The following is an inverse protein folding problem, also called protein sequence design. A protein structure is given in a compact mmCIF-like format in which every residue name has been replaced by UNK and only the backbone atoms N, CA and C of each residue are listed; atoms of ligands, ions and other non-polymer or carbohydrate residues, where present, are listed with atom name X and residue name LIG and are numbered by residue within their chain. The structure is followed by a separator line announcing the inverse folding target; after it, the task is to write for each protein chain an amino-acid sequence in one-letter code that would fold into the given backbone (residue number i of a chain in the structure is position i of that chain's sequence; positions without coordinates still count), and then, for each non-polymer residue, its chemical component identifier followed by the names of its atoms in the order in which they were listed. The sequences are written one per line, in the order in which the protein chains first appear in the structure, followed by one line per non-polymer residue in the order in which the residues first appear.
data_IF_372410723514
#
_entry.id   IF_372410723514
#
_cell.length_a   1.000
_cell.length_b   1.000
_cell.length_c   1.000
_cell.angle_alpha   90.00
_cell.angle_beta   90.00
_cell.angle_gamma   90.00
#
_symmetry.space_group_name_H-M   'P 1'
#
loop_
_entity.id
_entity.type
_entity.pdbx_description
1 polymer ?
#
# COMPACT_ATOMS: atom_id res chain seq x y z
N UNK A 1 28.37 71.15 -34.71
CA UNK A 1 28.59 70.28 -34.21
C UNK A 1 28.91 69.31 -32.89
N UNK A 2 29.70 70.61 -31.59
CA UNK A 2 29.60 70.03 -30.64
C UNK A 2 28.32 69.23 -29.78
N UNK A 3 26.86 70.02 -30.27
CA UNK A 3 25.53 69.54 -29.37
C UNK A 3 25.13 68.76 -30.14
N UNK A 4 25.99 67.86 -30.88
CA UNK A 4 24.96 66.39 -31.83
C UNK A 4 25.97 65.55 -31.10
N UNK A 5 27.43 65.41 -30.53
CA UNK A 5 28.04 65.04 -29.73
C UNK A 5 27.46 64.52 -28.34
N UNK A 6 27.17 65.84 -27.53
CA UNK A 6 26.32 65.74 -26.30
C UNK A 6 24.86 64.86 -26.26
N UNK A 7 24.08 65.09 -27.37
CA UNK A 7 23.08 64.17 -27.48
C UNK A 7 23.02 62.71 -27.57
N UNK A 8 23.86 62.62 -28.49
CA UNK A 8 24.38 60.85 -29.22
C UNK A 8 25.27 60.57 -27.57
N UNK A 9 26.02 60.91 -27.14
CA UNK A 9 26.21 60.51 -25.56
C UNK A 9 25.31 60.03 -24.49
N UNK A 10 24.59 61.15 -24.44
CA UNK A 10 23.29 61.32 -23.60
C UNK A 10 22.77 59.65 -23.99
N UNK A 11 21.99 59.57 -25.16
CA UNK A 11 21.16 58.40 -25.73
C UNK A 11 21.81 57.26 -25.31
N UNK A 12 23.16 56.92 -25.83
CA UNK A 12 24.04 55.95 -25.97
C UNK A 12 23.78 55.46 -24.04
N UNK A 13 24.53 56.40 -23.36
CA UNK A 13 24.23 56.09 -21.86
C UNK A 13 22.86 55.56 -21.42
N UNK A 14 21.70 56.23 -21.84
CA UNK A 14 20.26 55.89 -21.88
C UNK A 14 19.98 54.02 -22.32
N UNK A 15 20.87 53.68 -23.31
CA UNK A 15 20.34 52.23 -23.76
C UNK A 15 21.43 51.32 -22.83
N UNK A 16 22.60 52.02 -22.30
CA UNK A 16 23.33 51.16 -21.37
C UNK A 16 22.56 50.70 -20.45
N UNK A 17 21.77 52.16 -19.45
CA UNK A 17 20.93 51.60 -18.54
C UNK A 17 19.61 50.66 -18.65
N UNK A 18 19.58 50.13 -19.83
CA UNK A 18 18.45 49.66 -19.64
C UNK A 18 18.61 47.53 -19.71
N UNK A 19 19.93 47.46 -19.46
CA UNK A 19 20.19 46.32 -19.12
C UNK A 19 20.21 45.64 -17.82
N UNK A 20 19.27 46.05 -16.97
CA UNK A 20 19.25 45.33 -15.73
C UNK A 20 18.14 44.43 -15.86
N UNK A 21 18.68 43.26 -15.82
CA UNK A 21 18.08 42.20 -15.37
C UNK A 21 17.58 42.32 -14.37
N UNK A 22 15.78 41.41 -14.13
CA UNK A 22 15.53 42.05 -12.53
C UNK A 22 16.20 40.39 -12.10
N UNK A 23 16.60 40.81 -11.34
CA UNK A 23 17.28 39.10 -10.33
C UNK A 23 15.70 38.39 -10.33
N UNK A 24 15.91 37.02 -11.31
CA UNK A 24 15.26 36.12 -11.10
C UNK A 24 15.74 35.71 -9.72
N UNK A 25 14.37 35.92 -9.10
CA UNK A 25 14.05 34.74 -7.76
C UNK A 25 14.15 33.52 -7.95
N UNK A 26 15.09 32.75 -7.93
CA UNK A 26 15.40 31.47 -8.04
C UNK A 26 15.17 30.79 -6.93
N UNK A 27 13.87 29.67 -6.86
CA UNK A 27 13.82 28.90 -5.31
C UNK A 27 14.78 28.77 -4.90
N UNK A 28 15.08 28.52 -3.68
CA UNK A 28 16.20 28.11 -2.96
C UNK A 28 16.29 26.74 -3.54
N UNK A 29 17.55 26.50 -3.54
CA UNK A 29 18.42 25.57 -4.29
C UNK A 29 17.65 24.44 -3.08
N UNK A 30 17.13 23.29 -3.51
CA UNK A 30 16.70 21.62 -2.81
C UNK A 30 17.62 21.08 -2.53
N UNK A 31 18.34 21.21 -1.52
CA UNK A 31 20.04 20.52 -1.45
C UNK A 31 19.37 19.00 -1.19
N UNK A 32 18.51 18.71 -0.88
CA UNK A 32 17.97 17.23 -0.72
C UNK A 32 17.50 16.51 -1.69
N UNK A 33 17.71 15.91 -2.48
CA UNK A 33 17.49 15.54 -3.84
C UNK A 33 16.63 14.15 -3.53
N UNK A 34 16.64 13.34 -2.22
CA UNK A 34 16.02 12.73 -1.77
C UNK A 34 14.31 12.99 -1.78
N UNK A 35 14.26 13.96 -1.07
CA UNK A 35 12.99 14.99 -0.92
C UNK A 35 11.84 15.16 -2.12
N UNK A 36 12.76 15.34 -3.31
CA UNK A 36 11.78 15.60 -4.21
C UNK A 36 11.37 14.60 -5.23
N UNK A 37 9.97 14.55 -5.52
CA UNK A 37 9.37 13.23 -6.17
C UNK A 37 9.74 13.25 -7.74
N UNK A 38 10.27 12.34 -8.46
CA UNK A 38 10.45 12.45 -9.94
C UNK A 38 9.14 12.99 -10.60
N UNK A 39 7.76 12.47 -9.72
CA UNK A 39 6.69 12.96 -10.87
C UNK A 39 5.87 12.72 -9.95
N UNK A 40 5.03 13.73 -9.70
CA UNK A 40 3.54 14.47 -9.20
C UNK A 40 2.22 14.30 -10.05
N UNK A 41 1.02 13.60 -10.06
CA UNK A 41 -0.15 13.72 -11.09
C UNK A 41 -1.15 14.00 -10.28
N UNK A 42 -1.72 14.22 -10.52
CA UNK A 42 -3.19 14.97 -9.85
C UNK A 42 -4.50 14.63 -10.73
N UNK A 43 -5.71 13.90 -10.12
CA UNK A 43 -6.89 13.85 -10.95
C UNK A 43 -6.56 12.46 -11.91
N UNK A 44 -5.75 11.37 -11.18
CA UNK A 44 -5.60 10.00 -11.38
C UNK A 44 -6.43 9.30 -11.65
N UNK A 45 -6.56 8.31 -12.75
CA UNK A 45 -7.48 7.37 -13.44
C UNK A 45 -6.72 7.00 -14.65
N UNK A 46 -5.95 5.56 -14.07
CA UNK A 46 -5.52 5.07 -14.49
C UNK A 46 -5.36 3.32 -14.49
N UNK A 47 -5.00 3.11 -15.75
CA UNK A 47 -4.87 0.84 -15.89
C UNK A 47 -3.58 0.39 -15.86
N UNK A 48 -3.23 0.00 -14.81
CA UNK A 48 -2.04 -1.16 -15.02
C UNK A 48 -2.28 -2.20 -15.19
N UNK A 49 -1.02 -2.43 -16.12
CA UNK A 49 -1.53 -3.78 -16.91
C UNK A 49 -0.19 -4.51 -16.85
N UNK A 50 0.19 -6.17 -16.68
CA UNK A 50 1.23 -7.39 -16.34
C UNK A 50 1.18 -7.95 -17.78
N UNK A 51 2.13 -8.31 -18.20
CA UNK A 51 2.50 -8.53 -19.27
C UNK A 51 1.42 -8.66 -20.51
N UNK A 52 0.61 -7.70 -20.68
CA UNK A 52 -0.23 -7.16 -22.07
C UNK A 52 -1.61 -8.14 -20.99
N UNK A 53 -1.99 -7.94 -19.76
CA UNK A 53 -3.21 -8.11 -19.40
C UNK A 53 -3.53 -7.13 -17.93
N UNK A 54 -4.43 -6.37 -18.34
CA UNK A 54 -4.94 -5.50 -17.32
C UNK A 54 -5.25 -5.85 -16.02
N UNK A 55 -4.36 -5.27 -14.99
CA UNK A 55 -4.47 -6.06 -13.74
C UNK A 55 -5.18 -5.04 -12.55
N UNK A 56 -5.28 -4.05 -13.07
CA UNK A 56 -5.67 -2.83 -11.89
C UNK A 56 -6.49 -1.75 -12.10
N UNK A 57 -6.96 -1.14 -11.91
CA UNK A 57 -7.33 0.28 -12.22
C UNK A 57 -6.90 1.11 -11.19
N UNK A 58 -6.29 2.43 -10.79
CA UNK A 58 -5.85 3.16 -9.68
C UNK A 58 -6.68 4.18 -10.39
N UNK A 59 -7.58 4.91 -8.90
CA UNK A 59 -8.01 6.34 -8.71
C UNK A 59 -7.67 6.82 -7.61
N UNK A 60 -7.02 8.13 -8.05
CA UNK A 60 -6.77 9.00 -7.24
C UNK A 60 -6.52 10.55 -6.66
N UNK A 61 -6.52 11.39 -6.07
CA UNK A 61 -6.74 12.56 -6.19
C UNK A 61 -4.89 13.13 -6.34
N UNK A 62 -4.07 12.28 -5.58
CA UNK A 62 -2.81 12.29 -6.22
C UNK A 62 -1.79 11.24 -6.31
N UNK A 63 -1.09 11.53 -6.82
CA UNK A 63 0.19 10.30 -7.38
C UNK A 63 1.16 10.94 -7.38
N UNK A 64 2.11 10.48 -6.66
CA UNK A 64 3.41 10.98 -6.43
C UNK A 64 4.62 9.72 -6.65
N UNK A 65 5.72 9.65 -7.26
CA UNK A 65 6.90 8.54 -7.67
C UNK A 65 8.07 8.95 -7.08
N UNK A 66 8.90 8.56 -6.14
CA UNK A 66 10.07 8.91 -5.51
C UNK A 66 10.53 7.62 -5.86
N UNK A 67 11.09 7.67 -7.00
CA UNK A 67 13.04 6.84 -7.37
C UNK A 67 13.68 6.84 -7.17
N UNK A 68 14.34 8.57 -6.49
CA UNK A 68 15.65 9.06 -5.71
C UNK A 68 15.42 8.16 -4.61
N UNK A 69 14.67 8.08 -3.30
CA UNK A 69 14.42 7.46 -2.26
C UNK A 69 14.97 5.74 -2.45
N UNK A 70 15.82 5.34 -1.10
CA UNK A 70 15.78 4.32 -0.75
C UNK A 70 15.55 3.64 0.19
N UNK A 71 14.26 3.17 0.44
CA UNK A 71 13.54 2.31 -0.87
C UNK A 71 12.31 3.42 -1.92
N UNK A 72 12.56 2.78 -3.14
CA UNK A 72 11.67 3.49 -3.75
C UNK A 72 10.55 3.38 -3.93
N UNK A 73 9.78 4.38 -3.99
CA UNK A 73 8.34 4.03 -3.89
C UNK A 73 6.91 5.17 -4.56
N UNK A 74 5.84 4.38 -4.48
CA UNK A 74 4.85 5.44 -5.01
C UNK A 74 3.93 5.95 -3.57
N UNK A 75 3.00 7.10 -3.56
CA UNK A 75 2.91 7.28 -2.45
C UNK A 75 1.21 7.82 -3.12
N UNK A 76 0.27 7.48 -2.24
CA UNK A 76 -1.01 7.90 -2.70
C UNK A 76 -1.49 8.91 -1.63
N UNK A 77 -1.21 9.73 -0.99
CA UNK A 77 -1.74 10.44 0.28
C UNK A 77 -2.92 11.31 0.82
N UNK A 78 -3.97 11.15 -1.29
CA UNK A 78 -5.52 11.70 -0.56
C UNK A 78 -6.58 10.59 -1.26
N UNK A 79 -6.38 9.52 -0.66
CA UNK A 79 -7.05 8.69 -0.79
C UNK A 79 -6.87 7.93 -2.09
N UNK A 80 -7.01 6.75 -2.30
CA UNK A 80 -7.04 5.33 -3.12
C UNK A 80 -8.46 4.99 -3.12
N UNK A 81 -8.63 4.60 -4.83
CA UNK A 81 -9.56 3.55 -5.02
C UNK A 81 -8.48 2.58 -5.97
N UNK A 82 -8.72 1.48 -5.47
CA UNK A 82 -7.94 0.18 -6.44
C UNK A 82 -9.07 -0.93 -6.77
N UNK A 83 -9.06 -1.16 -8.39
CA UNK A 83 -10.18 -1.90 -8.63
C UNK A 83 -9.14 -3.07 -9.11
N UNK A 84 -9.54 -3.98 -8.73
CA UNK A 84 -8.57 -5.21 -9.25
C UNK A 84 -9.48 -6.05 -10.43
N UNK A 85 -8.72 -6.69 -11.38
CA UNK A 85 -9.23 -7.27 -12.49
C UNK A 85 -9.09 -8.77 -12.47
N UNK A 86 -9.89 -9.63 -13.00
CA UNK A 86 -9.71 -11.00 -13.28
C UNK A 86 -9.52 -10.83 -14.74
N UNK A 87 -8.45 -12.10 -15.71
CA UNK A 87 -7.93 -12.33 -16.88
C UNK A 87 -8.92 -11.71 -17.97
N UNK A 88 -10.65 -12.05 -17.54
CA UNK A 88 -11.86 -11.50 -18.57
C UNK A 88 -11.99 -9.85 -18.40
N UNK A 89 -11.17 -9.14 -17.80
CA UNK A 89 -11.68 -7.76 -17.78
C UNK A 89 -12.93 -7.60 -16.86
N UNK A 90 -13.17 -8.19 -16.01
CA UNK A 90 -14.19 -8.19 -15.00
C UNK A 90 -13.75 -7.65 -13.32
N UNK A 91 -14.02 -6.76 -12.84
CA UNK A 91 -14.06 -6.72 -10.90
C UNK A 91 -13.79 -7.56 -10.23
N UNK A 92 -12.78 -8.17 -9.68
CA UNK A 92 -12.96 -9.03 -8.89
C UNK A 92 -12.70 -8.62 -7.52
N UNK A 93 -12.37 -7.24 -7.22
CA UNK A 93 -12.45 -6.37 -5.59
C UNK A 93 -11.94 -5.18 -5.97
N UNK A 94 -12.77 -4.33 -5.06
CA UNK A 94 -12.24 -3.12 -4.91
C UNK A 94 -11.32 -2.86 -3.65
N UNK A 95 -10.74 -2.42 -3.49
CA UNK A 95 -9.97 -1.93 -2.15
C UNK A 95 -9.39 -0.20 -2.10
N UNK A 96 -9.83 -0.01 -1.03
CA UNK A 96 -10.14 1.31 -0.69
C UNK A 96 -9.54 1.55 0.74
N UNK A 97 -8.65 2.99 0.63
CA UNK A 97 -7.91 3.73 1.91
C UNK A 97 -7.63 4.58 1.96
N UNK A 98 -6.96 5.70 3.01
CA UNK A 98 -6.98 6.91 2.34
C UNK A 98 -5.28 7.23 2.42
N UNK A 99 -4.44 5.95 2.47
CA UNK A 99 -3.47 6.45 1.60
C UNK A 99 -2.65 5.10 1.52
N UNK A 100 -2.01 5.49 1.11
CA UNK A 100 -1.10 3.93 0.06
C UNK A 100 -0.08 4.43 -0.25
N UNK A 101 1.30 3.49 0.15
CA UNK A 101 2.70 2.90 -0.70
C UNK A 101 2.39 2.07 -0.47
N UNK A 102 3.37 1.98 -2.26
CA UNK A 102 3.75 0.96 -3.07
C UNK A 102 5.45 1.22 -3.28
N UNK A 103 6.21 -0.18 -2.88
CA UNK A 103 7.24 -0.02 -2.45
C UNK A 103 7.56 -1.49 -3.95
N UNK A 104 7.83 -0.69 -5.20
CA UNK A 104 8.21 -0.88 -6.49
C UNK A 104 9.30 -1.93 -6.72
N UNK A 105 10.03 -2.17 -5.83
CA UNK A 105 11.12 -3.17 -5.93
C UNK A 105 10.54 -4.63 -5.51
N UNK A 106 10.33 -3.92 -3.98
CA UNK A 106 10.21 -4.95 -3.23
C UNK A 106 8.25 -5.63 -3.54
N UNK A 107 7.41 -5.20 -4.45
CA UNK A 107 6.24 -5.20 -4.44
C UNK A 107 5.51 -5.84 -3.06
N UNK A 108 5.65 -4.11 -2.69
CA UNK A 108 4.80 -4.50 -1.22
C UNK A 108 4.02 -3.41 -1.45
N UNK A 109 2.75 -3.59 -1.21
CA UNK A 109 1.50 -2.46 -0.69
C UNK A 109 1.37 -2.45 0.56
N UNK A 110 1.75 -1.10 0.87
CA UNK A 110 1.15 -0.64 2.84
C UNK A 110 -0.27 0.24 2.05
N UNK A 111 -1.00 0.15 2.92
CA UNK A 111 -1.92 0.67 2.89
C UNK A 111 -2.64 1.24 4.45
N UNK A 112 -2.91 2.67 4.50
CA UNK A 112 -2.95 2.84 5.71
C UNK A 112 -4.72 4.00 6.01
N UNK A 113 -5.43 4.12 7.37
CA UNK A 113 -6.69 4.22 7.28
C UNK A 113 -7.86 4.18 6.36
N UNK A 114 -8.68 3.98 7.34
CA UNK A 114 -10.21 2.98 6.65
C UNK A 114 -10.15 2.11 5.46
N UNK A 115 -8.87 1.16 5.55
CA UNK A 115 -8.89 0.43 4.32
C UNK A 115 -10.09 -0.53 4.72
N UNK A 116 -10.81 -0.61 3.22
CA UNK A 116 -12.17 -1.47 3.27
C UNK A 116 -11.48 -2.13 2.00
N UNK A 117 -11.89 -3.47 1.60
CA UNK A 117 -11.95 -4.60 0.36
C UNK A 117 -13.45 -4.98 0.48
N UNK A 118 -13.69 -4.87 -0.93
CA UNK A 118 -15.05 -5.47 -1.30
C UNK A 118 -14.64 -6.78 -1.96
N UNK A 119 -14.94 -7.84 -2.32
CA UNK A 119 -14.84 -8.85 -3.55
C UNK A 119 -16.19 -8.86 -4.14
N UNK A 120 -16.16 -9.26 -5.46
CA UNK A 120 -17.50 -9.80 -6.33
C UNK A 120 -18.43 -10.93 -5.36
N UNK A 121 -17.43 -11.47 -4.77
CA UNK A 121 -18.48 -13.18 -3.61
C UNK A 121 -19.05 -12.01 -2.17
N UNK A 122 -18.99 -11.39 -2.39
CA UNK A 122 -19.71 -10.22 -1.26
C UNK A 122 -18.70 -10.25 -0.07
N UNK A 123 -17.41 -10.68 0.24
CA UNK A 123 -17.07 -10.25 1.40
C UNK A 123 -16.37 -8.96 1.92
N UNK A 124 -16.35 -8.48 2.75
CA UNK A 124 -16.09 -6.94 2.79
C UNK A 124 -14.96 -7.07 4.12
N UNK A 125 -13.91 -6.93 4.05
CA UNK A 125 -12.39 -6.71 5.02
C UNK A 125 -13.05 -4.88 5.52
N UNK A 126 -12.47 -4.53 6.35
CA UNK A 126 -12.32 -3.53 6.90
C UNK A 126 -11.16 -3.35 8.24
N UNK A 127 -9.91 -2.04 7.80
CA UNK A 127 -8.80 -2.35 9.02
C UNK A 127 -8.41 -1.16 8.65
N UNK A 128 -7.77 -0.99 9.49
CA UNK A 128 -7.01 0.68 9.95
C UNK A 128 -5.48 0.58 9.20
N UNK A 129 -4.53 -0.83 8.83
CA UNK A 129 -3.79 -0.87 7.52
C UNK A 129 -3.73 -1.93 7.52
N UNK A 130 -3.08 -2.23 6.07
CA UNK A 130 -3.05 -3.39 5.49
C UNK A 130 -1.67 -3.71 4.70
N UNK A 131 -1.06 -4.89 4.18
CA UNK A 131 -0.23 -5.05 3.58
C UNK A 131 -0.39 -6.32 3.13
N UNK A 132 -0.50 -5.61 1.86
CA UNK A 132 -0.37 -6.57 0.53
C UNK A 132 1.17 -6.83 -0.24
N UNK A 133 1.66 -8.33 -0.41
CA UNK A 133 2.43 -8.66 -0.36
C UNK A 133 2.47 -9.37 -1.88
N UNK A 134 2.88 -8.85 -2.98
CA UNK A 134 2.44 -9.33 -4.30
C UNK A 134 3.64 -10.49 -4.78
N UNK A 135 4.84 -10.48 -4.28
CA UNK A 135 5.46 -12.04 -4.30
C UNK A 135 4.97 -12.72 -3.66
N UNK A 136 4.38 -12.72 -2.56
CA UNK A 136 3.84 -13.93 -1.42
C UNK A 136 2.40 -14.11 -2.20
N UNK A 137 1.68 -13.42 -2.87
CA UNK A 137 0.36 -13.49 -3.21
C UNK A 137 -0.38 -13.11 -1.62
N UNK A 138 -0.46 -12.37 -0.76
CA UNK A 138 -0.68 -12.56 0.68
C UNK A 138 -1.19 -10.67 1.50
N UNK A 139 -2.10 -10.70 1.74
CA UNK A 139 -3.10 -10.00 2.61
C UNK A 139 -2.36 -9.74 3.84
N UNK A 140 -2.24 -8.97 4.50
CA UNK A 140 -1.98 -9.36 6.27
C UNK A 140 -2.50 -7.89 6.76
N UNK A 141 -2.64 -7.82 8.37
CA UNK A 141 -2.45 -6.83 9.22
C UNK A 141 -2.79 -7.27 10.30
N UNK A 142 -1.73 -6.25 11.40
CA UNK A 142 -1.15 -6.33 12.11
C UNK A 142 -1.99 -5.80 13.29
N UNK A 143 -3.36 -5.20 12.91
CA UNK A 143 -3.94 -4.14 13.93
C UNK A 143 -5.74 -4.64 13.88
N UNK A 144 -6.90 -4.36 14.26
CA UNK A 144 -7.65 -4.90 14.76
C UNK A 144 -8.38 -4.83 13.54
N UNK A 145 -9.13 -6.09 12.94
CA UNK A 145 -9.33 -6.07 11.21
C UNK A 145 -11.07 -6.66 11.76
N UNK A 146 -11.76 -6.60 10.57
CA UNK A 146 -13.42 -7.47 10.88
C UNK A 146 -13.47 -7.80 9.55
N UNK A 147 -13.45 -8.80 9.14
CA UNK A 147 -13.98 -10.22 7.94
C UNK A 147 -15.56 -9.91 8.08
N UNK A 148 -16.27 -9.91 7.21
CA UNK A 148 -17.83 -10.40 6.77
C UNK A 148 -17.95 -11.04 5.55
N UNK A 149 -18.34 -12.36 5.80
CA UNK A 149 -18.44 -13.07 4.96
C UNK A 149 -20.25 -13.06 4.85
N UNK A 150 -20.41 -13.78 3.67
CA UNK A 150 -22.25 -14.05 3.87
C UNK A 150 -22.21 -15.08 5.12
N UNK A 151 -21.61 -15.91 5.36
CA UNK A 151 -21.96 -16.37 6.48
C UNK A 151 -21.92 -15.84 7.66
N UNK A 152 -20.69 -15.49 7.56
CA UNK A 152 -20.12 -15.36 9.07
C UNK A 152 -19.36 -14.10 9.21
N UNK A 153 -19.26 -13.01 10.38
CA UNK A 153 -18.56 -12.14 10.53
C UNK A 153 -17.20 -12.59 11.69
N UNK A 154 -15.83 -12.40 11.69
CA UNK A 154 -14.95 -12.90 11.78
C UNK A 154 -14.06 -11.10 12.54
N UNK A 155 -12.88 -10.99 13.70
CA UNK A 155 -13.19 -10.05 14.26
C UNK A 155 -11.91 -9.96 15.01
N UNK A 156 -10.50 -9.56 15.05
CA UNK A 156 -9.54 -9.69 15.57
C UNK A 156 -8.33 -8.52 15.59
N UNK A 157 -7.36 -9.38 16.38
CA UNK A 157 -5.94 -8.08 16.16
C UNK A 157 -4.72 -8.59 15.42
N UNK A 158 -5.12 -9.90 14.71
CA UNK A 158 -4.61 -10.48 13.39
C UNK A 158 -4.90 -10.85 12.00
N UNK A 159 -5.11 -10.64 11.08
CA UNK A 159 -5.68 -11.01 9.72
C UNK A 159 -4.27 -11.23 8.89
N UNK A 160 -4.62 -12.46 8.07
CA UNK A 160 -3.93 -13.48 7.00
C UNK A 160 -4.95 -13.82 5.87
N UNK A 161 -4.87 -13.36 4.97
CA UNK A 161 -5.29 -14.18 3.66
C UNK A 161 -4.50 -14.16 2.26
N UNK A 162 -4.59 -15.05 1.62
CA UNK A 162 -4.30 -15.23 -0.02
C UNK A 162 -4.57 -13.66 -0.51
N UNK A 163 -4.63 -13.38 -1.81
CA UNK A 163 -4.62 -12.00 -2.82
C UNK A 163 -6.39 -12.09 -3.13
N UNK A 164 -6.61 -13.44 -2.87
CA UNK A 164 -7.62 -13.45 -3.73
C UNK A 164 -9.25 -13.17 -2.26
N UNK A 165 -8.43 -13.73 -1.19
CA UNK A 165 -9.26 -14.01 -0.51
C UNK A 165 -9.91 -15.39 -0.37
N UNK A 166 -9.80 -16.31 -0.72
CA UNK A 166 -10.12 -17.29 -0.70
C UNK A 166 -9.87 -18.02 0.89
N UNK A 167 -8.67 -18.08 0.81
CA UNK A 167 -8.02 -18.82 2.68
C UNK A 167 -7.67 -17.38 2.98
N UNK A 168 -8.57 -17.22 4.40
CA UNK A 168 -8.30 -16.21 5.47
C UNK A 168 -8.20 -17.36 6.60
N UNK A 169 -7.22 -16.24 7.56
CA UNK A 169 -7.28 -16.74 8.91
C UNK A 169 -7.34 -15.10 9.68
N UNK A 170 -7.99 -15.57 11.25
CA UNK A 170 -8.12 -14.34 11.85
C UNK A 170 -7.70 -14.87 13.71
N UNK A 171 -7.03 -14.05 13.81
CA UNK A 171 -6.20 -14.66 15.35
C UNK A 171 -7.14 -13.79 16.82
N UNK A 172 -6.60 -14.05 17.59
CA UNK A 172 -7.76 -14.00 18.85
C UNK A 172 -9.15 -13.24 18.55
N UNK A 173 -9.71 -14.30 17.68
CA UNK A 173 -10.91 -13.44 16.73
C UNK A 173 -12.17 -13.99 17.91
N UNK A 174 -13.18 -12.85 17.84
CA UNK A 174 -14.57 -12.66 18.56
C UNK A 174 -15.05 -13.08 17.17
N UNK A 175 -15.98 -14.09 17.07
CA UNK A 175 -17.30 -14.34 15.84
C UNK A 175 -18.34 -14.44 15.96
N UNK A 176 -19.62 -14.01 15.36
CA UNK A 176 -20.48 -14.61 14.87
C UNK A 176 -20.84 -15.16 14.51
N UNK A 177 -21.41 -16.36 14.73
CA UNK A 177 -22.00 -17.22 13.50
C UNK A 177 -23.57 -16.92 13.10
N UNK A 178 -24.28 -16.96 11.88
CA UNK A 178 -25.08 -16.71 11.54
C UNK A 178 -26.27 -18.39 12.50
N UNK A 179 -27.35 -17.97 12.59
CA UNK A 179 -28.42 -19.42 13.14
C UNK A 179 -28.31 -20.20 12.10
N UNK A 180 -27.39 -21.61 11.90
CA UNK A 180 -27.58 -22.39 10.86
C UNK A 180 -26.31 -23.07 10.52
N UNK A 181 -25.37 -22.27 10.81
CA UNK A 181 -24.16 -23.33 10.38
C UNK A 181 -23.67 -24.40 11.93
N UNK A 182 -24.31 -24.63 12.20
CA UNK A 182 -24.09 -25.68 13.28
C UNK A 182 -25.33 -26.68 13.07
N UNK A 183 -25.40 -27.57 11.89
CA UNK A 183 -26.29 -28.84 11.59
C UNK A 183 -26.15 -29.86 12.43
N UNK A 184 -27.18 -30.09 13.90
CA UNK A 184 -27.50 -31.36 14.32
C UNK A 184 -26.45 -31.18 15.70
N UNK A 185 -27.59 -30.95 16.85
CA UNK A 185 -27.49 -31.78 18.13
C UNK A 185 -26.99 -30.94 19.58
N UNK A 186 -27.71 -30.69 20.19
CA UNK A 186 -28.21 -30.63 21.75
C UNK A 186 -27.21 -29.72 22.44
N UNK A 187 -28.35 -28.51 23.39
CA UNK A 187 -28.32 -28.18 24.55
C UNK A 187 -27.43 -27.32 24.75
N UNK A 188 -28.07 -26.27 25.13
CA UNK A 188 -27.55 -24.94 26.03
C UNK A 188 -27.06 -25.32 27.10
N UNK A 189 -25.29 -24.75 27.37
CA UNK A 189 -25.50 -24.30 28.23
C UNK A 189 -24.35 -23.26 28.22
N UNK A 190 -24.64 -21.95 29.23
CA UNK A 190 -24.07 -20.99 29.36
C UNK A 190 -23.13 -21.02 30.47
N UNK A 191 -21.68 -20.93 30.08
CA UNK A 191 -21.34 -21.03 30.99
C UNK A 191 -20.00 -20.05 30.90
N UNK A 192 -19.92 -18.77 31.65
CA UNK A 192 -18.88 -17.67 31.87
C UNK A 192 -17.62 -18.76 32.46
N UNK A 193 -16.43 -18.74 32.23
CA UNK A 193 -15.22 -18.78 33.34
C UNK A 193 -14.27 -18.78 32.51
N UNK A 194 -13.17 -17.35 33.20
CA UNK A 194 -11.83 -17.28 33.01
C UNK A 194 -11.34 -18.56 33.42
N UNK A 195 -10.13 -19.58 32.60
CA UNK A 195 -9.25 -19.81 33.09
C UNK A 195 -8.26 -19.77 32.37
N UNK A 196 -7.04 -19.59 32.73
CA UNK A 196 -5.78 -19.45 31.95
C UNK A 196 -5.00 -20.65 32.61
N UNK A 197 -4.49 -21.63 31.45
CA UNK A 197 -3.62 -22.84 31.82
C UNK A 197 -2.85 -22.68 30.34
N UNK A 198 -1.87 -22.36 30.72
CA UNK A 198 -0.55 -22.50 29.78
C UNK A 198 0.06 -23.95 29.91
N UNK A 199 0.13 -24.00 28.25
CA UNK A 199 0.37 -25.65 28.14
C UNK A 199 1.79 -25.35 27.64
N UNK A 200 2.90 -26.00 27.92
CA UNK A 200 4.43 -25.57 27.98
C UNK A 200 4.68 -25.61 26.35
N UNK A 201 4.75 -25.25 25.55
CA UNK A 201 5.98 -24.79 24.17
C UNK A 201 7.46 -25.49 24.00
N UNK A 202 6.53 -26.75 23.18
CA UNK A 202 7.23 -27.63 22.74
C UNK A 202 8.31 -27.05 21.64
N UNK A 203 9.96 -27.00 21.94
CA UNK A 203 11.14 -26.08 21.39
C UNK A 203 11.25 -26.81 19.77
N UNK A 204 11.62 -26.85 18.58
CA UNK A 204 11.97 -27.45 17.45
C UNK A 204 13.55 -27.97 18.15
N UNK A 205 13.41 -29.27 17.75
CA UNK A 205 14.55 -29.89 17.50
C UNK A 205 15.75 -29.62 16.69
N UNK A 206 16.63 -29.12 17.46
CA UNK A 206 18.15 -29.23 16.81
C UNK A 206 18.23 -29.62 15.41
N UNK A 207 18.80 -29.81 14.37
CA UNK A 207 19.36 -30.91 13.27
C UNK A 207 20.54 -31.42 13.62
N UNK A 208 20.79 -32.59 13.72
CA UNK A 208 21.63 -33.25 14.19
C UNK A 208 22.66 -33.41 12.80
N UNK A 209 24.07 -32.88 12.67
CA UNK A 209 25.02 -32.59 12.08
C UNK A 209 25.68 -34.55 11.61
N UNK A 210 25.25 -34.17 10.30
CA UNK A 210 25.38 -35.73 9.85
C UNK A 210 27.09 -35.86 9.83
N UNK A 211 27.55 -36.85 10.55
CA UNK A 211 28.62 -37.87 10.73
C UNK A 211 29.54 -38.27 9.29
N UNK A 212 30.52 -37.46 8.47
CA UNK A 212 31.15 -38.13 7.45
C UNK A 212 31.93 -38.75 7.85
N UNK A 213 31.41 -40.55 7.01
CA UNK A 213 31.96 -41.44 6.90
C UNK A 213 32.89 -41.67 5.75
N UNK A 214 34.58 -41.85 6.16
CA UNK A 214 35.77 -41.65 5.55
C UNK A 214 35.68 -42.91 4.64
N UNK A 215 35.76 -42.97 3.32
CA UNK A 215 36.09 -43.68 2.36
C UNK A 215 37.74 -44.13 2.28
N UNK A 216 37.55 -45.57 2.53
CA UNK A 216 38.84 -46.87 2.83
C UNK A 216 38.82 -46.97 0.79
N UNK A 217 40.07 -46.94 0.26
CA UNK A 217 40.77 -47.48 -1.14
C UNK A 217 40.04 -48.76 -1.49
#
# INVERSE_FOLDING_TARGET
KIKYFIVIGVIVSWVLAACQNPVEHTAPAIHDRDSVAMMTSYGVNTLISDSGVIKYRIVTERWEVNTNRVPSRWIFDKGMLLEQFDEKFHINSYIQCDTAYYFDQERVWKLYGRVRILTKDGLRFTSEQLTWDENKHELSSNVFSKLITPERTLQGSYFWSDERMTRYFVSNSKGSFEKGDFGGGGSSSSASSSDSTSAPMRQPATPQRATTIPIMH
#
